data_IF_151335697445
#
_entry.id   IF_151335697445
#
_cell.length_a   1.000
_cell.length_b   1.000
_cell.length_c   1.000
_cell.angle_alpha   90.00
_cell.angle_beta   90.00
_cell.angle_gamma   90.00
#
_symmetry.space_group_name_H-M   'P 1'
#
loop_
_entity.id
_entity.type
_entity.pdbx_description
1 polymer ?
#
# COMPACT_ATOMS: atom_id res chain seq x y z
N UNK A 1 -4.01 3.82 -30.73
CA UNK A 1 -4.78 4.58 -29.61
C UNK A 1 -3.08 4.90 -28.92
N UNK A 2 -1.81 5.54 -28.92
CA UNK A 2 -0.50 5.45 -28.49
C UNK A 2 -0.55 6.68 -27.54
N UNK A 3 0.28 6.51 -26.48
CA UNK A 3 0.33 7.61 -25.43
C UNK A 3 1.18 8.71 -26.46
N UNK A 4 1.33 10.40 -26.05
CA UNK A 4 1.78 11.05 -26.88
C UNK A 4 3.56 10.96 -26.17
N UNK A 5 4.45 11.24 -26.86
CA UNK A 5 5.65 11.07 -26.79
C UNK A 5 6.28 12.15 -25.98
N UNK A 6 5.55 12.88 -26.39
CA UNK A 6 6.31 13.70 -24.90
C UNK A 6 5.93 13.75 -23.48
N UNK A 7 4.71 12.84 -23.54
CA UNK A 7 4.22 12.15 -21.82
C UNK A 7 5.02 11.08 -21.65
N UNK A 8 5.78 10.34 -23.03
CA UNK A 8 6.34 9.73 -22.70
C UNK A 8 8.28 9.67 -21.89
N UNK A 9 8.10 10.68 -22.49
CA UNK A 9 9.81 11.25 -22.14
C UNK A 9 9.49 12.37 -20.42
N UNK A 10 8.43 12.60 -20.36
CA UNK A 10 8.13 13.35 -19.54
C UNK A 10 7.99 12.12 -17.79
N UNK A 11 7.81 11.00 -18.17
CA UNK A 11 7.71 10.05 -17.14
C UNK A 11 9.11 9.12 -17.62
N UNK A 12 9.97 9.07 -18.07
CA UNK A 12 11.28 8.61 -18.56
C UNK A 12 12.35 9.21 -17.53
N UNK A 13 11.78 10.97 -17.67
CA UNK A 13 12.66 11.96 -16.90
C UNK A 13 12.50 11.22 -15.43
N UNK A 14 11.05 11.31 -14.78
CA UNK A 14 10.76 10.88 -13.46
C UNK A 14 11.68 9.33 -13.11
N UNK A 15 11.89 8.44 -13.94
CA UNK A 15 12.37 7.41 -13.79
C UNK A 15 13.85 7.07 -13.72
N UNK A 16 14.35 8.28 -14.47
CA UNK A 16 15.30 8.69 -14.01
C UNK A 16 15.87 9.36 -12.47
N UNK A 17 15.54 9.99 -12.23
CA UNK A 17 15.01 10.57 -11.38
C UNK A 17 15.33 9.36 -10.04
N UNK A 18 14.36 8.49 -10.10
CA UNK A 18 14.25 7.62 -8.59
C UNK A 18 15.05 6.52 -8.97
N UNK A 19 15.87 6.53 -10.71
CA UNK A 19 17.35 5.40 -10.49
C UNK A 19 18.05 6.18 -9.50
N UNK A 20 18.14 7.32 -9.79
CA UNK A 20 19.47 8.34 -8.78
C UNK A 20 19.34 8.42 -7.25
N UNK A 21 17.81 8.29 -6.77
CA UNK A 21 17.77 8.05 -5.32
C UNK A 21 17.57 6.82 -5.03
N UNK A 22 17.96 5.38 -6.07
CA UNK A 22 18.24 4.26 -5.62
C UNK A 22 19.56 3.60 -6.03
N UNK A 23 20.45 5.12 -6.12
CA UNK A 23 22.35 4.87 -5.69
C UNK A 23 22.68 4.37 -7.56
N UNK A 24 21.82 4.55 -8.66
CA UNK A 24 22.13 4.81 -9.91
C UNK A 24 23.24 5.85 -9.94
N UNK A 25 24.26 5.73 -11.66
CA UNK A 25 24.87 6.58 -12.21
C UNK A 25 23.74 7.42 -12.77
N UNK A 26 22.99 8.62 -12.86
CA UNK A 26 22.44 9.28 -13.62
C UNK A 26 22.67 10.32 -14.45
N UNK A 27 24.09 10.34 -14.69
CA UNK A 27 24.91 12.07 -15.04
C UNK A 27 25.00 11.70 -16.25
N UNK A 28 24.22 13.05 -16.94
CA UNK A 28 23.89 12.99 -18.11
C UNK A 28 23.00 12.60 -19.04
N UNK A 29 21.79 11.83 -18.34
CA UNK A 29 20.51 11.32 -19.05
C UNK A 29 19.61 11.85 -19.54
N UNK A 30 19.41 12.87 -18.63
CA UNK A 30 18.08 13.82 -19.17
C UNK A 30 18.42 14.50 -19.95
N UNK A 31 19.61 15.00 -20.81
CA UNK A 31 20.29 15.93 -21.53
C UNK A 31 20.25 14.51 -22.99
N UNK A 32 20.47 13.76 -22.47
CA UNK A 32 20.37 12.49 -23.43
C UNK A 32 19.13 12.40 -24.02
N UNK A 33 17.97 12.49 -23.04
CA UNK A 33 16.54 12.17 -23.50
C UNK A 33 16.00 12.99 -24.16
N UNK A 34 16.29 14.10 -23.45
CA UNK A 34 15.96 15.48 -24.46
C UNK A 34 16.55 15.50 -25.94
N UNK A 35 17.47 14.75 -26.32
CA UNK A 35 18.24 14.64 -27.57
C UNK A 35 17.43 13.41 -28.35
N UNK A 36 16.85 12.32 -27.55
CA UNK A 36 16.20 11.41 -28.21
C UNK A 36 15.58 11.96 -29.42
N UNK A 37 14.96 11.28 -30.77
CA UNK A 37 14.27 11.24 -31.15
C UNK A 37 12.89 10.97 -31.00
N UNK A 38 11.96 11.86 -31.59
CA UNK A 38 10.93 11.26 -31.68
C UNK A 38 10.07 10.25 -31.95
N UNK A 39 10.48 8.99 -31.27
CA UNK A 39 10.22 7.74 -32.10
C UNK A 39 9.90 6.78 -31.23
N UNK A 40 8.39 5.73 -30.87
CA UNK A 40 8.85 4.83 -29.73
C UNK A 40 9.83 4.04 -29.86
N UNK A 41 10.82 3.30 -30.24
CA UNK A 41 11.66 2.99 -30.92
C UNK A 41 12.63 3.28 -30.14
N UNK A 42 13.08 4.25 -30.57
CA UNK A 42 14.37 5.34 -29.72
C UNK A 42 14.28 5.23 -28.31
N UNK A 43 12.70 5.57 -27.67
CA UNK A 43 12.62 5.61 -26.20
C UNK A 43 12.29 3.90 -25.56
N UNK A 44 12.45 2.89 -26.10
CA UNK A 44 12.48 1.57 -25.85
C UNK A 44 13.63 1.32 -25.60
N UNK A 45 14.69 1.79 -26.89
CA UNK A 45 15.81 1.22 -26.66
C UNK A 45 16.57 1.94 -25.13
N UNK A 46 16.08 3.50 -25.02
CA UNK A 46 16.92 4.26 -23.59
C UNK A 46 16.53 3.33 -22.46
N UNK A 47 15.31 2.76 -22.35
CA UNK A 47 14.46 2.63 -21.75
C UNK A 47 15.47 1.36 -21.21
N UNK A 48 15.71 0.29 -21.89
CA UNK A 48 16.14 -0.72 -22.00
C UNK A 48 18.14 -0.73 -21.09
N UNK A 49 18.99 0.07 -21.63
CA UNK A 49 19.63 0.81 -20.74
C UNK A 49 19.42 1.70 -19.93
N UNK A 50 18.48 2.10 -19.24
CA UNK A 50 17.80 2.87 -17.53
C UNK A 50 17.89 1.05 -17.06
N UNK A 51 17.85 0.19 -17.57
CA UNK A 51 17.87 -0.90 -16.70
C UNK A 51 19.09 -1.43 -16.36
N UNK A 52 20.02 -1.28 -16.95
CA UNK A 52 21.42 -1.67 -16.83
C UNK A 52 22.54 -0.88 -16.32
N UNK A 53 21.55 0.54 -15.70
CA UNK A 53 22.42 1.38 -14.91
C UNK A 53 23.26 0.87 -14.03
N UNK A 54 24.84 1.14 -14.01
CA UNK A 54 25.29 1.01 -12.71
C UNK A 54 25.43 1.65 -11.48
N UNK A 55 25.14 1.07 -10.64
CA UNK A 55 25.36 1.49 -9.01
C UNK A 55 26.50 2.41 -8.75
N UNK A 56 26.57 3.37 -8.12
CA UNK A 56 27.66 4.46 -7.72
C UNK A 56 28.54 3.33 -6.93
N UNK A 57 29.85 3.41 -7.10
CA UNK A 57 31.22 2.54 -6.40
C UNK A 57 30.99 2.72 -4.90
N UNK A 58 30.35 3.78 -4.46
CA UNK A 58 30.42 3.56 -2.86
C UNK A 58 29.03 3.66 -2.30
N UNK A 59 27.96 2.72 -3.05
CA UNK A 59 27.12 2.72 -2.78
C UNK A 59 26.75 1.57 -1.63
N UNK A 60 26.16 1.97 -0.12
CA UNK A 60 26.04 1.66 1.22
C UNK A 60 25.48 0.48 1.49
N UNK A 61 24.11 0.32 0.44
CA UNK A 61 22.92 -0.67 0.73
C UNK A 61 22.97 -1.60 0.03
N UNK A 62 22.12 -2.70 0.27
CA UNK A 62 21.98 -4.06 -0.61
C UNK A 62 20.30 -4.10 -0.65
N UNK A 63 19.72 -4.11 -1.97
CA UNK A 63 18.30 -3.84 -1.83
C UNK A 63 17.71 -5.01 -2.76
N UNK A 64 18.04 -6.44 -2.96
CA UNK A 64 16.88 -7.12 -3.75
C UNK A 64 15.77 -7.24 -4.06
N UNK A 65 15.26 -7.75 -4.82
CA UNK A 65 13.82 -7.78 -5.28
C UNK A 65 13.30 -9.01 -5.29
N UNK A 66 13.94 -9.96 -5.48
CA UNK A 66 13.66 -11.61 -4.87
C UNK A 66 13.78 -12.18 -3.57
N UNK A 67 12.51 -12.77 -3.26
CA UNK A 67 12.14 -12.85 -1.41
C UNK A 67 13.32 -13.96 -1.25
N UNK A 68 13.89 -14.94 -1.62
CA UNK A 68 15.38 -15.02 -1.22
C UNK A 68 16.56 -14.79 -0.78
N UNK A 69 16.57 -13.76 -2.17
CA UNK A 69 17.80 -12.87 -1.57
C UNK A 69 17.14 -11.91 -0.54
N UNK A 70 15.88 -11.18 -0.37
CA UNK A 70 15.50 -10.43 0.77
C UNK A 70 15.67 -11.21 1.94
N UNK A 71 15.37 -12.48 1.89
CA UNK A 71 15.48 -13.24 3.05
C UNK A 71 17.08 -13.67 3.17
N UNK A 72 17.80 -13.69 2.73
CA UNK A 72 19.41 -13.82 2.84
C UNK A 72 19.86 -12.59 3.34
N UNK A 73 19.63 -11.45 2.93
CA UNK A 73 19.82 -10.15 3.34
C UNK A 73 18.88 -9.65 5.21
N UNK A 74 17.76 -10.10 5.25
CA UNK A 74 16.77 -10.31 6.68
C UNK A 74 17.85 -10.81 7.69
N UNK A 75 17.37 -10.48 8.39
CA UNK A 75 17.88 -10.37 10.06
C UNK A 75 17.92 -11.67 10.19
N UNK A 76 19.25 -12.42 10.52
CA UNK A 76 19.32 -14.38 10.19
C UNK A 76 18.26 -14.91 11.70
N UNK A 77 18.31 -14.33 12.75
CA UNK A 77 17.63 -14.75 14.14
C UNK A 77 15.96 -14.16 14.40
N UNK A 78 15.15 -13.92 12.81
CA UNK A 78 13.99 -13.39 12.31
C UNK A 78 13.26 -14.67 12.32
N UNK A 79 11.93 -15.13 13.12
CA UNK A 79 11.13 -15.98 13.80
C UNK A 79 10.33 -16.47 11.87
N UNK A 80 10.78 -18.09 11.78
CA UNK A 80 10.47 -18.46 10.73
C UNK A 80 8.82 -19.09 11.22
N UNK A 81 8.14 -18.79 11.56
CA UNK A 81 6.77 -19.61 12.47
C UNK A 81 6.23 -18.65 13.46
N UNK A 82 5.64 -19.51 14.45
CA UNK A 82 4.80 -19.11 15.17
C UNK A 82 5.58 -18.08 16.12
N UNK A 83 5.33 -16.81 16.44
CA UNK A 83 6.03 -16.01 18.03
C UNK A 83 5.36 -16.16 18.89
N UNK A 84 4.21 -16.61 19.12
CA UNK A 84 3.13 -16.88 20.31
C UNK A 84 2.50 -17.88 20.22
N UNK A 85 1.24 -18.48 21.00
CA UNK A 85 0.48 -19.46 20.74
C UNK A 85 -0.73 -18.33 20.30
N UNK A 86 -1.80 -18.87 19.40
CA UNK A 86 -2.78 -18.44 19.17
C UNK A 86 -3.69 -18.66 19.08
N UNK A 87 -4.89 -17.99 20.13
CA UNK A 87 -6.40 -18.37 20.05
C UNK A 87 -7.06 -17.86 19.14
N UNK A 88 -7.65 -18.62 17.97
CA UNK A 88 -8.21 -18.09 16.75
C UNK A 88 -9.87 -17.60 16.83
N UNK A 89 -9.96 -17.62 18.08
CA UNK A 89 -11.37 -17.41 18.35
C UNK A 89 -11.73 -15.64 18.96
N UNK A 90 -10.05 -15.32 19.63
CA UNK A 90 -9.51 -14.21 19.71
C UNK A 90 -9.10 -13.44 18.63
N UNK A 91 -8.34 -14.25 17.62
CA UNK A 91 -7.78 -13.34 16.55
C UNK A 91 -8.86 -13.19 15.18
N UNK A 92 -10.32 -13.30 15.70
CA UNK A 92 -11.50 -12.99 14.82
C UNK A 92 -11.82 -11.76 15.35
N UNK A 93 -11.97 -11.87 16.54
CA UNK A 93 -12.80 -10.23 17.17
C UNK A 93 -11.34 -9.24 16.85
N UNK A 94 -10.18 -9.38 16.78
CA UNK A 94 -9.10 -8.54 17.06
C UNK A 94 -9.20 -8.14 15.21
N UNK A 95 -9.31 -9.24 14.23
CA UNK A 95 -9.25 -8.49 12.58
C UNK A 95 -10.28 -8.18 12.22
N UNK A 96 -11.69 -8.39 12.77
CA UNK A 96 -12.51 -7.44 13.06
C UNK A 96 -12.45 -5.99 13.50
N UNK A 97 -12.16 -5.69 14.65
CA UNK A 97 -11.62 -4.25 14.97
C UNK A 97 -10.69 -3.88 14.38
N UNK A 98 -9.71 -4.35 13.43
CA UNK A 98 -8.61 -4.02 12.28
C UNK A 98 -9.04 -3.52 11.59
N UNK A 99 -10.11 -4.27 10.96
CA UNK A 99 -10.72 -3.83 9.67
C UNK A 99 -11.91 -2.47 9.87
N UNK A 100 -12.48 -2.42 11.32
CA UNK A 100 -13.54 -1.53 11.37
C UNK A 100 -12.54 0.04 11.89
N UNK A 101 -11.06 -0.44 12.25
CA UNK A 101 -10.15 0.87 12.55
C UNK A 101 -10.00 1.12 11.01
N UNK A 102 -9.63 0.33 10.66
CA UNK A 102 -9.17 0.43 9.04
C UNK A 102 -9.96 1.14 7.83
N UNK A 103 -11.06 1.22 8.21
CA UNK A 103 -12.13 2.06 7.44
C UNK A 103 -12.53 3.19 8.26
N UNK A 104 -12.67 3.38 9.88
CA UNK A 104 -12.71 4.70 10.26
C UNK A 104 -11.42 5.23 9.93
N UNK A 105 -10.01 4.78 9.89
CA UNK A 105 -9.09 5.79 9.96
C UNK A 105 -8.43 6.24 8.99
N UNK A 106 -9.23 5.25 7.53
CA UNK A 106 -8.97 5.95 6.24
C UNK A 106 -10.44 7.39 5.97
N UNK A 107 -11.57 6.93 6.67
CA UNK A 107 -12.49 7.88 6.39
C UNK A 107 -12.18 9.51 7.12
N UNK A 108 -11.56 9.20 8.28
CA UNK A 108 -10.92 10.23 9.03
C UNK A 108 -10.43 10.84 8.41
N UNK A 109 -8.83 10.36 7.60
CA UNK A 109 -7.63 10.82 6.91
C UNK A 109 -8.29 11.59 5.63
N UNK A 110 -9.50 11.04 4.31
CA UNK A 110 -9.63 11.54 3.18
C UNK A 110 -9.59 13.19 3.02
N UNK A 111 -9.98 13.74 3.74
CA UNK A 111 -10.15 15.44 4.45
C UNK A 111 -8.99 16.08 4.37
N UNK A 112 -7.62 15.64 4.40
CA UNK A 112 -6.29 15.87 4.65
C UNK A 112 -5.72 15.05 3.62
N UNK A 113 -5.94 14.13 2.78
CA UNK A 113 -5.48 13.66 1.61
C UNK A 113 -5.05 14.94 0.50
N UNK A 114 -4.16 15.98 1.09
CA UNK A 114 -3.86 17.03 0.04
C UNK A 114 -2.02 17.45 0.40
N UNK A 115 -1.54 16.25 0.67
CA UNK A 115 0.00 16.50 1.11
C UNK A 115 0.59 17.37 1.67
N UNK A 116 -0.56 17.77 2.97
CA UNK A 116 -0.27 18.74 3.99
C UNK A 116 0.85 17.96 4.97
N UNK A 117 1.90 19.04 5.69
CA UNK A 117 2.53 18.37 6.70
C UNK A 117 1.55 18.28 8.22
N UNK A 118 1.83 18.00 9.39
CA UNK A 118 0.96 17.62 10.55
C UNK A 118 1.29 19.19 11.41
N UNK A 119 1.94 20.32 10.82
CA UNK A 119 1.86 21.56 10.96
C UNK A 119 0.75 22.73 11.03
N UNK A 120 0.63 21.91 9.28
CA UNK A 120 -0.44 22.64 8.12
C UNK A 120 -1.89 22.69 8.91
N UNK A 121 -1.55 20.48 9.36
CA UNK A 121 -3.25 20.41 9.91
C UNK A 121 -3.51 21.05 11.27
N UNK A 122 -2.82 21.04 12.15
CA UNK A 122 -2.43 21.57 13.55
C UNK A 122 -3.20 22.86 13.70
N UNK A 123 -2.91 23.82 12.51
CA UNK A 123 -2.88 25.07 12.81
C UNK A 123 -4.39 25.35 12.07
N UNK A 124 -4.84 24.70 10.94
CA UNK A 124 -5.90 24.33 10.66
C UNK A 124 -7.33 24.20 11.57
N UNK A 125 -6.72 22.99 12.37
CA UNK A 125 -8.00 22.76 13.29
C UNK A 125 -7.55 23.26 14.74
N UNK A 126 -6.81 24.37 14.75
CA UNK A 126 -6.52 25.00 16.58
C UNK A 126 -7.70 26.22 15.61
N UNK A 127 -7.85 26.75 14.28
CA UNK A 127 -8.66 27.77 14.17
C UNK A 127 -9.82 27.74 13.95
N UNK A 128 -10.57 26.31 14.14
CA UNK A 128 -11.59 25.58 14.17
C UNK A 128 -12.30 25.10 15.57
N UNK A 129 -10.96 25.33 16.33
CA UNK A 129 -11.21 24.57 18.17
C UNK A 129 -11.40 23.21 18.15
N UNK A 130 -10.67 22.11 16.95
CA UNK A 130 -10.61 20.41 16.85
C UNK A 130 -9.25 20.30 17.45
N UNK A 131 -8.34 21.58 17.51
CA UNK A 131 -7.01 20.30 18.28
C UNK A 131 -6.92 20.15 19.42
N UNK A 132 -6.49 19.12 20.31
CA UNK A 132 -6.04 18.13 19.11
C UNK A 132 -7.51 17.20 18.15
N UNK A 133 -7.41 16.66 17.41
CA UNK A 133 -8.39 15.82 17.05
C UNK A 133 -8.73 14.93 17.89
N UNK A 134 -9.98 14.44 17.66
CA UNK A 134 -11.00 13.45 18.73
C UNK A 134 -11.92 13.02 17.78
N UNK A 135 -12.23 13.34 16.67
CA UNK A 135 -13.20 12.63 16.05
C UNK A 135 -13.53 13.43 14.27
N UNK A 136 -14.27 13.33 13.14
CA UNK A 136 -14.11 13.60 12.54
C UNK A 136 -14.22 15.27 12.27
N UNK A 137 -13.48 15.48 11.22
CA UNK A 137 -13.47 16.69 11.02
C UNK A 137 -14.90 17.50 10.46
N UNK A 138 -14.52 18.69 10.96
CA UNK A 138 -15.85 19.49 10.36
C UNK A 138 -15.85 20.18 8.81
N UNK A 139 -16.71 20.44 8.30
CA UNK A 139 -16.81 20.73 7.10
C UNK A 139 -15.85 22.25 7.03
N UNK A 140 -16.13 23.01 8.37
CA UNK A 140 -15.64 24.51 8.57
C UNK A 140 -13.92 24.43 8.33
N UNK A 141 -13.43 23.41 8.19
CA UNK A 141 -11.94 22.94 8.32
C UNK A 141 -11.86 23.62 6.83
N UNK A 142 -12.39 23.52 5.89
CA UNK A 142 -12.40 23.91 4.09
C UNK A 142 -11.84 25.48 4.59
N UNK A 143 -12.15 26.72 5.67
CA UNK A 143 -11.94 27.83 5.30
C UNK A 143 -10.42 27.93 5.86
N UNK A 144 -9.46 27.04 6.07
CA UNK A 144 -8.49 27.08 6.69
C UNK A 144 -7.41 26.21 6.26
N UNK A 145 -7.99 25.25 5.13
CA UNK A 145 -6.50 24.88 4.79
C UNK A 145 -6.21 25.41 3.32
N UNK A 146 -5.03 25.23 2.68
CA UNK A 146 -4.73 25.96 1.85
C UNK A 146 -5.10 25.13 0.46
N UNK A 147 -5.40 23.97 0.67
CA UNK A 147 -6.10 22.84 -0.87
C UNK A 147 -7.59 22.00 0.38
N UNK A 148 -8.58 21.90 -0.79
CA UNK A 148 -10.08 21.07 -0.54
C UNK A 148 -9.24 20.31 -1.19
N UNK A 149 -9.48 18.46 -0.57
CA UNK A 149 -9.74 17.56 -1.29
C UNK A 149 -10.79 17.22 -1.85
N UNK A 150 -10.81 16.48 -3.07
CA UNK A 150 -12.45 16.00 -3.61
C UNK A 150 -13.25 15.65 -2.98
N UNK A 151 -12.79 14.51 -1.82
CA UNK A 151 -13.86 13.74 -0.67
C UNK A 151 -14.47 14.33 0.19
N UNK A 152 -14.11 16.02 0.19
CA UNK A 152 -14.42 16.77 1.94
C UNK A 152 -15.96 16.81 1.46
N UNK A 153 -16.61 16.91 0.56
CA UNK A 153 -17.93 16.99 0.62
C UNK A 153 -18.70 15.75 1.03
N UNK A 154 -18.06 14.91 1.11
CA UNK A 154 -18.91 13.58 1.56
C UNK A 154 -18.07 12.70 2.76
N UNK A 155 -17.08 13.20 2.78
CA UNK A 155 -16.36 12.68 4.22
C UNK A 155 -15.65 13.51 5.48
N UNK A 156 -16.55 14.78 5.42
CA UNK A 156 -16.21 15.61 6.62
C UNK A 156 -17.71 14.85 7.55
N UNK A 157 -16.93 15.25 8.81
CA UNK A 157 -18.25 15.07 9.98
C UNK A 157 -19.73 15.37 9.38
N UNK A 158 -20.14 16.05 8.93
CA UNK A 158 -21.40 16.80 8.85
C UNK A 158 -22.38 16.42 7.38
N UNK A 159 -21.45 15.81 6.99
CA UNK A 159 -21.76 14.87 5.14
C UNK A 159 -21.65 13.53 5.00
N UNK A 160 -20.70 12.55 6.33
CA UNK A 160 -20.82 11.11 6.45
C UNK A 160 -22.04 10.75 6.48
N UNK A 161 -22.24 9.75 5.41
CA UNK A 161 -23.84 8.78 5.32
C UNK A 161 -23.52 7.36 5.44
N UNK A 162 -22.19 6.62 4.67
CA UNK A 162 -21.66 5.61 4.74
C UNK A 162 -20.14 5.98 4.52
N UNK A 163 -19.42 4.43 3.99
CA UNK A 163 -18.34 4.94 4.03
C UNK A 163 -17.68 4.66 2.45
N UNK A 164 -17.47 6.19 2.40
CA UNK A 164 -16.78 6.75 1.04
C UNK A 164 -15.64 5.76 0.42
N UNK A 165 -16.12 5.24 -1.04
CA UNK A 165 -15.07 4.57 -1.84
C UNK A 165 -13.34 5.53 -2.02
N UNK A 166 -12.31 4.42 -1.27
CA UNK A 166 -11.11 4.47 -1.55
C UNK A 166 -10.08 3.18 -1.84
N UNK A 167 -9.34 3.67 -2.33
CA UNK A 167 -8.50 2.38 -3.03
C UNK A 167 -7.78 1.33 -1.77
N UNK A 168 -7.32 1.85 -0.71
CA UNK A 168 -6.94 1.09 0.67
C UNK A 168 -7.74 -0.06 0.84
N UNK A 169 -8.82 0.49 0.92
CA UNK A 169 -10.31 -0.76 1.77
C UNK A 169 -10.84 -1.21 0.07
N UNK A 170 -10.26 -1.08 -1.00
CA UNK A 170 -10.65 -1.71 -1.98
C UNK A 170 -9.57 -2.92 -2.20
N UNK A 171 -8.34 -2.19 -1.78
CA UNK A 171 -7.54 -3.54 -1.70
C UNK A 171 -7.46 -4.69 -0.96
N UNK A 172 -7.63 -3.87 0.51
CA UNK A 172 -8.08 -4.78 1.79
C UNK A 172 -8.66 -5.83 1.63
N UNK A 173 -9.73 -5.65 0.51
CA UNK A 173 -11.30 -6.13 0.00
C UNK A 173 -10.79 -7.34 -0.95
N UNK A 174 -9.33 -7.25 -1.54
CA UNK A 174 -8.94 -7.58 -2.86
C UNK A 174 -8.30 -8.61 -2.26
N UNK A 175 -7.14 -8.29 -1.19
CA UNK A 175 -6.06 -9.51 -0.58
C UNK A 175 -7.24 -10.37 0.13
N UNK A 176 -8.26 -10.01 0.69
CA UNK A 176 -9.39 -11.38 1.18
C UNK A 176 -9.94 -12.03 0.60
N UNK A 177 -10.27 -11.14 -1.01
CA UNK A 177 -11.16 -12.41 -1.82
C UNK A 177 -9.56 -13.42 -2.68
N UNK A 178 -8.44 -12.85 -2.61
CA UNK A 178 -7.15 -13.76 -3.34
C UNK A 178 -6.89 -14.97 -1.92
N UNK A 179 -7.02 -14.26 -0.73
CA UNK A 179 -6.50 -15.44 -0.18
C UNK A 179 -7.93 -16.62 0.26
N UNK A 180 -9.18 -15.75 0.34
CA UNK A 180 -10.42 -16.58 0.11
C UNK A 180 -10.79 -17.51 -0.61
N UNK A 181 -10.13 -17.11 -2.32
CA UNK A 181 -10.03 -18.36 -3.35
C UNK A 181 -8.88 -19.11 -3.63
N UNK A 182 -7.92 -18.93 -3.16
CA UNK A 182 -6.57 -19.42 -3.57
C UNK A 182 -5.91 -19.72 -2.17
N UNK A 183 -6.20 -19.32 -0.86
CA UNK A 183 -5.50 -19.84 0.00
C UNK A 183 -3.82 -19.01 -0.19
N UNK A 184 -3.04 -19.39 0.64
CA UNK A 184 -1.67 -18.96 0.44
C UNK A 184 -1.12 -19.09 -1.03
N UNK A 185 -1.43 -20.26 -1.58
CA UNK A 185 -0.45 -20.67 -2.94
C UNK A 185 -1.17 -19.47 -4.27
N UNK A 186 -1.60 -18.61 -4.31
CA UNK A 186 -1.77 -17.36 -5.06
C UNK A 186 -0.79 -17.21 -6.01
N UNK A 187 -0.68 -17.30 -7.18
CA UNK A 187 0.15 -16.15 -7.98
C UNK A 187 -0.19 -14.90 -8.70
N UNK A 188 1.13 -14.30 -9.54
CA UNK A 188 0.89 -13.18 -9.86
C UNK A 188 -0.51 -12.97 -11.27
N UNK A 189 -0.73 -14.34 -11.69
CA UNK A 189 -1.71 -14.61 -12.90
C UNK A 189 -2.64 -13.87 -12.04
N UNK A 190 -3.22 -14.74 -10.41
CA UNK A 190 -4.19 -14.78 -10.24
C UNK A 190 -4.78 -13.61 -9.41
N UNK A 191 -3.49 -12.88 -9.10
CA UNK A 191 -3.91 -11.65 -8.95
C UNK A 191 -4.12 -10.09 -10.38
N UNK A 192 -3.68 -10.85 -11.21
CA UNK A 192 -3.73 -9.92 -12.40
C UNK A 192 -5.10 -10.29 -12.63
N UNK A 193 -5.52 -11.48 -12.85
CA UNK A 193 -7.18 -11.75 -13.38
C UNK A 193 -8.45 -11.66 -12.28
N UNK A 194 -7.63 -11.47 -10.92
CA UNK A 194 -8.35 -10.32 -10.17
C UNK A 194 -9.01 -9.00 -10.50
N UNK A 195 -7.48 -8.72 -10.46
CA UNK A 195 -7.87 -7.14 -10.24
C UNK A 195 -8.49 -7.01 -11.99
N UNK A 196 -8.32 -7.28 -12.63
CA UNK A 196 -9.41 -7.46 -14.17
C UNK A 196 -10.76 -7.42 -14.20
N UNK A 197 -10.87 -8.23 -13.15
CA UNK A 197 -12.93 -8.44 -13.08
C UNK A 197 -13.32 -7.45 -11.78
N UNK A 198 -12.15 -6.75 -10.54
CA UNK A 198 -12.66 -6.10 -9.95
C UNK A 198 -12.41 -4.54 -9.75
N UNK A 199 -11.52 -4.30 -10.62
CA UNK A 199 -10.57 -2.78 -10.21
C UNK A 199 -11.31 -1.98 -11.74
N UNK A 200 -11.84 -0.75 -11.58
CA UNK A 200 -11.99 -0.70 -12.28
C UNK A 200 -10.69 0.66 -12.45
N UNK A 201 -10.43 0.94 -14.00
CA UNK A 201 -8.86 1.84 -14.01
C UNK A 201 -9.35 3.06 -13.14
N UNK A 202 -9.82 3.47 -13.20
CA UNK A 202 -10.22 4.94 -12.74
C UNK A 202 -10.05 4.85 -10.99
N UNK A 203 -10.02 3.83 -10.38
CA UNK A 203 -9.51 3.58 -9.14
C UNK A 203 -8.58 2.94 -8.54
N UNK A 204 -7.61 2.79 -9.41
CA UNK A 204 -6.10 3.37 -9.44
C UNK A 204 -5.16 3.85 -9.84
N UNK A 205 -3.91 3.93 -8.91
CA UNK A 205 -3.30 5.20 -9.31
C UNK A 205 -1.73 4.38 -9.38
N UNK A 206 -0.95 5.21 -9.61
CA UNK A 206 0.67 5.18 -10.13
C UNK A 206 0.82 3.33 -10.56
N UNK A 207 1.60 2.73 -9.93
CA UNK A 207 2.56 1.26 -10.61
C UNK A 207 0.89 0.53 -10.54
N UNK A 208 -0.24 0.15 -10.21
CA UNK A 208 -1.47 -0.43 -10.23
C UNK A 208 -2.28 -0.24 -11.15
N UNK A 209 -2.32 0.99 -11.73
CA UNK A 209 -3.03 2.02 -12.90
C UNK A 209 -2.06 1.04 -13.74
N UNK A 210 -0.43 0.87 -14.02
CA UNK A 210 0.23 0.82 -15.12
C UNK A 210 0.42 -0.54 -15.11
N UNK A 211 0.07 -1.31 -14.20
CA UNK A 211 -0.12 -2.70 -14.28
C UNK A 211 -1.56 -3.53 -14.88
N UNK A 212 -2.50 -2.76 -14.22
CA UNK A 212 -3.85 -2.72 -15.16
C UNK A 212 -4.15 -2.44 -16.93
N UNK A 213 -3.43 -1.69 -17.03
CA UNK A 213 -3.07 -1.21 -18.66
C UNK A 213 -2.67 -2.37 -19.30
N UNK A 214 -1.34 -2.81 -19.22
CA UNK A 214 -0.68 -3.46 -19.52
C UNK A 214 -1.14 -4.87 -19.43
N UNK A 215 -1.98 -5.31 -18.16
CA UNK A 215 -3.01 -6.78 -18.17
C UNK A 215 -4.08 -6.94 -19.08
N UNK A 216 -4.89 -5.73 -19.46
CA UNK A 216 -5.60 -5.44 -20.22
C UNK A 216 -5.00 -5.24 -22.04
N UNK A 217 -3.66 -4.89 -22.30
CA UNK A 217 -3.28 -4.79 -23.39
C UNK A 217 -2.62 -6.17 -24.23
N UNK A 218 -1.82 -7.06 -22.91
CA UNK A 218 -1.74 -8.87 -22.97
C UNK A 218 -3.02 -9.47 -23.63
N UNK A 219 -4.35 -9.05 -23.49
CA UNK A 219 -5.27 -9.64 -23.97
C UNK A 219 -4.98 -9.67 -25.17
N UNK A 220 -4.68 -8.82 -25.84
CA UNK A 220 -4.69 -8.37 -27.92
C UNK A 220 -3.81 -9.58 -27.93
N UNK A 221 -2.71 -10.38 -27.38
CA UNK A 221 -1.71 -11.05 -27.68
C UNK A 221 -2.10 -12.49 -28.08
N UNK A 222 -3.34 -12.73 -27.16
CA UNK A 222 -3.92 -13.93 -26.55
C UNK A 222 -4.90 -14.84 -28.57
N UNK A 223 -4.90 -14.25 -29.16
CA UNK A 223 -5.72 -14.66 -30.15
C UNK A 223 -4.90 -14.74 -31.74
N UNK A 224 -4.74 -16.31 -31.88
CA UNK A 224 -3.51 -15.89 -33.00
C UNK A 224 -4.42 -16.18 -34.74
N UNK A 225 -3.64 -15.63 -35.22
CA UNK A 225 -3.94 -15.66 -36.52
C UNK A 225 -4.98 -15.98 -37.57
N UNK A 226 -5.09 -18.03 -37.03
CA UNK A 226 -5.66 -18.69 -37.49
C UNK A 226 -7.05 -18.57 -37.39
N UNK A 227 -7.20 -17.97 -35.81
CA UNK A 227 -8.57 -18.28 -35.13
C UNK A 227 -9.54 -17.03 -35.17
N UNK A 228 -8.43 -16.22 -36.07
CA UNK A 228 -9.64 -14.85 -37.02
C UNK A 228 -10.28 -15.38 -38.30
N UNK A 229 -9.30 -16.53 -38.52
CA UNK A 229 -9.29 -16.50 -40.23
C UNK A 229 -10.84 -17.50 -40.34
N UNK A 230 -10.78 -18.65 -38.49
CA UNK A 230 -11.92 -19.41 -38.92
C UNK A 230 -13.27 -19.27 -37.76
N UNK A 231 -12.78 -17.75 -37.27
CA UNK A 231 -13.89 -17.51 -36.43
C UNK A 231 -14.78 -16.53 -36.69
N UNK A 232 -14.06 -15.27 -37.13
CA UNK A 232 -14.54 -14.22 -38.14
C UNK A 232 -14.55 -12.98 -36.85
N UNK A 233 -13.96 -13.06 -35.63
CA UNK A 233 -13.63 -12.14 -34.52
C UNK A 233 -13.05 -12.55 -33.20
N UNK A 234 -12.80 -11.13 -32.58
CA UNK A 234 -12.68 -11.65 -30.79
C UNK A 234 -13.31 -12.00 -29.75
N UNK A 235 -13.66 -13.30 -30.37
CA UNK A 235 -13.95 -14.41 -28.98
C UNK A 235 -13.21 -15.00 -28.67
N UNK A 236 -12.85 -15.02 -26.76
CA UNK A 236 -12.34 -15.65 -26.61
C UNK A 236 -11.98 -17.23 -26.89
N UNK A 237 -11.56 -18.08 -27.48
CA UNK A 237 -11.77 -19.30 -27.80
C UNK A 237 -12.45 -19.78 -26.28
N UNK A 238 -11.89 -19.69 -25.39
CA UNK A 238 -11.61 -20.38 -23.78
C UNK A 238 -12.73 -19.89 -22.87
N UNK A 239 -13.69 -19.19 -23.21
CA UNK A 239 -14.86 -19.04 -22.37
C UNK A 239 -15.33 -19.92 -21.81
N UNK A 240 -15.35 -21.45 -22.31
CA UNK A 240 -15.86 -22.82 -21.65
C UNK A 240 -14.83 -23.27 -20.83
N UNK A 241 -13.26 -23.29 -20.71
CA UNK A 241 -12.63 -23.69 -19.96
C UNK A 241 -11.20 -23.47 -19.50
N UNK A 242 -11.11 -22.92 -18.32
CA UNK A 242 -9.70 -22.18 -17.58
C UNK A 242 -8.52 -23.08 -17.65
N UNK A 243 -8.35 -23.29 -19.45
CA UNK A 243 -7.02 -24.20 -19.17
C UNK A 243 -6.59 -23.48 -20.61
N UNK A 244 -5.23 -23.91 -21.01
CA UNK A 244 -4.11 -23.22 -22.59
C UNK A 244 -4.15 -21.85 -22.74
N UNK A 245 -3.41 -20.87 -22.41
CA UNK A 245 -2.82 -19.67 -23.40
C UNK A 245 -2.04 -20.37 -23.79
N UNK A 246 -1.56 -19.66 -24.73
CA UNK A 246 0.14 -20.17 -25.33
C UNK A 246 0.71 -19.53 -24.48
N UNK A 247 2.24 -20.26 -24.77
CA UNK A 247 3.37 -19.45 -24.46
C UNK A 247 3.95 -18.26 -25.07
N UNK A 248 3.75 -17.31 -24.25
CA UNK A 248 4.01 -15.76 -24.30
C UNK A 248 5.65 -15.90 -24.18
N UNK A 249 6.35 -15.73 -25.52
CA UNK A 249 8.02 -15.30 -25.21
C UNK A 249 7.74 -14.32 -24.79
N UNK A 250 8.39 -14.55 -23.49
CA UNK A 250 8.86 -13.46 -22.32
C UNK A 250 10.12 -12.98 -22.58
N UNK A 251 10.76 -13.39 -23.59
CA UNK A 251 12.35 -13.09 -24.08
C UNK A 251 12.72 -11.64 -24.46
N UNK A 252 11.52 -11.11 -24.32
CA UNK A 252 11.35 -9.20 -25.69
C UNK A 252 10.30 -8.88 -25.23
N UNK A 253 9.74 -9.08 -24.22
CA UNK A 253 8.51 -8.51 -24.28
C UNK A 253 8.01 -6.84 -23.63
N UNK A 254 7.87 -6.53 -24.89
CA UNK A 254 7.97 -5.22 -25.02
C UNK A 254 7.15 -4.21 -24.25
N UNK A 255 5.83 -5.37 -23.69
CA UNK A 255 4.77 -4.32 -22.69
C UNK A 255 5.29 -4.15 -20.87
N UNK A 256 6.40 -5.17 -20.90
CA UNK A 256 7.49 -4.56 -20.40
C UNK A 256 7.75 -3.60 -19.97
N UNK A 257 8.86 -3.43 -20.92
CA UNK A 257 9.38 -2.02 -21.45
C UNK A 257 8.26 -1.00 -21.28
N UNK A 258 7.78 -0.37 -21.60
CA UNK A 258 6.24 0.11 -21.71
C UNK A 258 5.99 0.37 -20.29
N UNK A 259 5.36 -0.62 -19.12
CA UNK A 259 5.36 -0.74 -18.01
C UNK A 259 6.18 -0.03 -17.19
N UNK A 260 7.72 -0.62 -17.60
CA UNK A 260 8.30 0.61 -16.85
C UNK A 260 9.05 2.13 -17.59
N UNK A 261 8.06 2.57 -19.04
CA UNK A 261 8.34 3.78 -19.07
C UNK A 261 6.96 4.39 -18.08
N UNK A 262 6.20 3.81 -17.85
CA UNK A 262 4.58 4.15 -17.33
C UNK A 262 4.72 3.94 -15.71
N UNK A 263 5.96 3.26 -15.20
CA UNK A 263 5.65 3.21 -13.99
C UNK A 263 6.95 3.76 -13.16
N UNK A 264 7.08 5.36 -13.08
CA UNK A 264 7.94 5.87 -12.03
C UNK A 264 6.94 6.19 -11.07
N UNK A 265 7.47 4.87 -9.90
CA UNK A 265 6.55 5.35 -8.70
C UNK A 265 7.08 3.66 -7.31
N UNK A 266 7.65 2.75 -8.20
CA UNK A 266 7.68 1.19 -7.96
C UNK A 266 8.56 1.10 -6.10
N UNK A 267 8.52 2.39 -5.62
CA UNK A 267 9.07 2.26 -4.34
C UNK A 267 7.99 3.42 -3.13
N UNK A 268 6.99 3.71 -4.01
CA UNK A 268 5.85 4.31 -3.15
C UNK A 268 4.50 3.61 -2.52
N UNK A 269 3.80 4.25 -1.67
CA UNK A 269 3.56 3.42 -0.50
C UNK A 269 2.00 2.42 -1.45
N UNK A 270 1.81 2.53 -2.48
CA UNK A 270 0.58 1.80 -3.15
C UNK A 270 0.62 0.46 -2.99
N UNK A 271 1.69 -0.24 -3.08
CA UNK A 271 1.79 -1.40 -2.20
C UNK A 271 1.42 -2.01 -0.96
N UNK A 272 2.10 -1.05 -0.30
CA UNK A 272 2.13 -0.86 1.23
C UNK A 272 0.48 -1.16 2.04
N UNK A 273 -0.34 -0.49 1.39
CA UNK A 273 -2.06 -0.25 1.67
C UNK A 273 -2.59 -1.53 1.24
N UNK A 274 -1.58 -2.28 0.40
CA UNK A 274 -2.85 -3.70 0.11
C UNK A 274 -2.02 -4.82 1.52
N UNK A 275 -1.49 -4.33 2.56
CA UNK A 275 -0.70 -5.27 3.07
C UNK A 275 -1.81 -6.16 4.30
N UNK A 276 -3.05 -5.15 4.19
CA UNK A 276 -3.75 -5.22 5.64
C UNK A 276 -3.99 -6.95 5.94
N UNK A 277 -4.66 -7.32 4.64
CA UNK A 277 -6.11 -8.89 4.60
C UNK A 277 -4.46 -9.95 4.89
N UNK A 278 -2.85 -9.86 4.24
CA UNK A 278 -2.09 -10.67 4.62
C UNK A 278 -1.49 -11.07 6.21
N UNK A 279 -1.62 -9.24 6.47
CA UNK A 279 -1.47 -9.47 8.57
C UNK A 279 -2.47 -10.60 8.73
N UNK A 280 -3.88 -9.78 8.93
CA UNK A 280 -5.10 -10.54 9.55
C UNK A 280 -4.87 -11.45 9.24
N UNK A 281 -4.66 -12.51 8.01
CA UNK A 281 -4.53 -13.97 7.64
C UNK A 281 -3.59 -14.93 8.71
N UNK A 282 -2.80 -13.81 9.34
CA UNK A 282 -1.62 -14.72 9.93
C UNK A 282 -1.36 -14.44 11.16
N UNK A 283 -2.28 -14.52 12.28
CA UNK A 283 -1.95 -14.14 13.39
C UNK A 283 -0.69 -14.57 14.15
N UNK A 284 -0.01 -13.97 14.74
CA UNK A 284 1.63 -14.49 15.28
C UNK A 284 2.27 -14.85 14.34
N UNK A 285 2.01 -14.92 13.26
CA UNK A 285 2.97 -15.60 11.65
C UNK A 285 3.60 -14.51 10.91
N UNK A 286 4.52 -13.58 11.47
CA UNK A 286 4.86 -12.42 10.43
C UNK A 286 5.74 -13.19 9.26
N UNK A 287 6.16 -14.33 9.59
CA UNK A 287 7.20 -14.69 8.63
C UNK A 287 6.69 -14.81 6.99
N UNK A 288 5.20 -15.44 7.40
CA UNK A 288 4.00 -16.06 6.75
C UNK A 288 3.38 -14.54 5.88
N UNK A 289 3.36 -13.69 7.10
CA UNK A 289 2.45 -12.34 6.64
C UNK A 289 3.32 -11.53 6.16
N UNK A 290 4.90 -11.57 5.94
CA UNK A 290 5.44 -11.04 4.98
C UNK A 290 5.86 -11.75 3.72
N UNK A 291 6.05 -12.63 3.56
CA UNK A 291 5.64 -13.72 2.32
C UNK A 291 5.03 -13.19 1.42
N UNK A 292 3.01 -13.58 2.28
CA UNK A 292 2.34 -13.13 1.33
C UNK A 292 2.15 -11.30 0.37
N UNK A 293 2.52 -10.16 1.73
CA UNK A 293 2.86 -9.29 1.38
C UNK A 293 3.64 -8.80 -0.05
N UNK A 294 4.98 -9.48 0.30
CA UNK A 294 5.67 -9.74 -1.11
C UNK A 294 5.04 -9.93 -2.24
N UNK A 295 4.34 -11.37 -2.04
CA UNK A 295 4.02 -11.67 -3.13
C UNK A 295 2.89 -11.23 -3.97
N UNK A 296 2.19 -10.24 -3.64
CA UNK A 296 1.16 -9.19 -3.83
C UNK A 296 2.26 -8.45 -4.09
N UNK A 297 2.83 -7.66 -3.09
CA UNK A 297 3.49 -6.16 -3.96
C UNK A 297 4.56 -6.22 -5.06
N UNK A 298 5.27 -7.59 -5.39
CA UNK A 298 5.70 -7.51 -6.43
C UNK A 298 5.45 -8.03 -7.66
N UNK A 299 4.15 -8.28 -7.64
CA UNK A 299 3.12 -7.53 -8.95
C UNK A 299 3.59 -6.27 -9.44
N UNK A 300 3.85 -5.70 -8.74
CA UNK A 300 3.71 -4.18 -9.17
C UNK A 300 4.90 -3.11 -8.37
N UNK A 301 5.58 -3.04 -7.66
CA UNK A 301 6.52 -2.41 -6.70
C UNK A 301 7.62 -3.59 -6.55
N UNK A 302 8.80 -2.58 -6.11
CA UNK A 302 10.17 -3.15 -6.08
C UNK A 302 11.01 -2.24 -5.13
N UNK A 303 11.68 -2.77 -4.07
CA UNK A 303 12.99 -2.26 -2.78
C UNK A 303 11.65 -1.56 -1.60
N UNK A 304 11.82 -0.49 -1.59
CA UNK A 304 11.21 0.12 -0.40
C UNK A 304 9.27 -0.37 -0.29
N UNK A 305 9.12 -0.02 -1.97
CA UNK A 305 7.40 -0.50 -1.72
C UNK A 305 7.33 -2.09 -1.24
N UNK A 306 8.11 -2.76 -1.49
CA UNK A 306 8.14 -4.35 -1.10
C UNK A 306 8.28 -4.45 0.20
N UNK A 307 9.40 -3.57 0.62
CA UNK A 307 9.70 -3.58 2.18
C UNK A 307 8.33 -3.27 3.11
N UNK A 308 8.20 -2.08 2.68
CA UNK A 308 7.08 -1.73 3.50
C UNK A 308 5.99 -2.30 3.31
N UNK A 309 5.64 -3.01 2.48
CA UNK A 309 4.64 -4.15 2.58
C UNK A 309 4.67 -5.34 3.26
N UNK A 310 6.10 -5.72 3.48
CA UNK A 310 5.99 -6.74 4.23
C UNK A 310 6.07 -6.70 5.60
N UNK A 311 7.09 -5.10 5.68
CA UNK A 311 6.60 -4.87 7.26
C UNK A 311 5.38 -4.67 7.90
N UNK A 312 4.52 -4.21 7.14
CA UNK A 312 3.22 -3.78 7.64
C UNK A 312 2.44 -5.20 7.96
N UNK A 313 2.64 -6.28 6.87
CA UNK A 313 1.91 -7.45 6.94
C UNK A 313 2.57 -7.92 8.32
N UNK A 314 3.55 -7.94 8.81
CA UNK A 314 4.49 -8.32 9.64
C UNK A 314 3.94 -7.90 10.96
N UNK A 315 3.88 -6.47 11.12
CA UNK A 315 3.09 -5.50 12.37
C UNK A 315 1.95 -6.22 12.43
N UNK A 316 1.20 -6.09 11.79
CA UNK A 316 -0.36 -6.36 11.76
C UNK A 316 -0.56 -7.89 12.11
N UNK A 317 0.36 -8.93 11.55
CA UNK A 317 0.17 -10.18 12.37
C UNK A 317 0.93 -10.25 13.58
N UNK A 318 2.30 -9.47 13.85
CA UNK A 318 2.89 -9.56 15.02
C UNK A 318 2.03 -8.89 16.58
N UNK A 319 1.06 -7.73 16.18
CA UNK A 319 -0.11 -6.86 17.08
C UNK A 319 -0.93 -8.28 17.29
N UNK A 320 -1.40 -8.88 16.79
CA UNK A 320 -2.60 -9.90 17.51
C UNK A 320 -2.39 -10.71 18.61
N UNK A 321 -0.98 -10.73 18.95
CA UNK A 321 -0.30 -11.47 20.14
C UNK A 321 0.83 -11.40 20.65
N UNK A 322 1.15 -9.51 20.81
CA UNK A 322 2.07 -9.10 21.40
C UNK A 322 1.83 -8.09 22.28
N UNK A 323 2.06 -8.05 23.20
CA UNK A 323 1.81 -7.07 24.47
C UNK A 323 2.59 -5.45 24.19
N UNK A 324 3.84 -5.94 24.07
CA UNK A 324 5.02 -4.61 23.43
C UNK A 324 4.47 -4.25 22.57
N UNK A 325 4.01 -2.65 22.21
CA UNK A 325 4.31 -2.03 21.15
C UNK A 325 5.06 -1.46 20.43
N UNK A 326 6.59 -1.47 21.14
CA UNK A 326 7.42 -1.31 20.34
C UNK A 326 8.52 -2.86 19.69
N UNK A 327 8.15 -4.17 20.59
CA UNK A 327 8.75 -5.37 20.13
C UNK A 327 8.06 -5.37 18.67
N UNK A 328 6.47 -5.30 18.55
CA UNK A 328 5.87 -5.72 17.50
C UNK A 328 6.57 -5.05 16.18
N UNK A 329 7.13 -3.54 16.15
CA UNK A 329 7.84 -3.12 15.05
C UNK A 329 9.30 -3.46 14.96
N UNK A 330 9.89 -3.66 16.13
CA UNK A 330 11.04 -4.64 15.75
C UNK A 330 11.30 -6.28 15.32
N UNK A 331 9.92 -6.95 15.72
CA UNK A 331 10.17 -7.76 15.06
C UNK A 331 9.76 -7.89 13.79
N UNK A 332 8.79 -6.89 13.18
CA UNK A 332 8.09 -6.76 12.05
C UNK A 332 9.51 -6.51 10.97
N UNK A 333 10.68 -5.49 11.34
CA UNK A 333 11.97 -5.26 10.95
C UNK A 333 12.60 -6.38 10.71
N UNK A 334 12.68 -7.33 11.36
CA UNK A 334 13.70 -8.45 11.13
C UNK A 334 12.95 -9.23 9.56
N UNK A 335 12.24 -8.91 8.93
CA UNK A 335 11.77 -9.57 7.57
C UNK A 335 12.08 -8.58 6.46
N UNK A 336 12.66 -7.65 6.80
CA UNK A 336 13.42 -6.44 5.72
C UNK A 336 14.74 -6.69 5.62
N UNK A 337 15.11 -6.18 4.13
CA UNK A 337 16.88 -6.49 4.04
C UNK A 337 17.76 -5.40 5.35
N UNK A 338 18.35 -5.96 6.16
CA UNK A 338 18.99 -5.23 7.36
C UNK A 338 19.95 -3.94 6.47
N UNK A 339 20.57 -3.96 5.02
CA UNK A 339 21.46 -3.26 4.84
C UNK A 339 20.76 -2.23 3.47
N UNK A 340 19.56 -2.56 3.83
CA UNK A 340 18.32 -1.38 3.09
C UNK A 340 18.06 0.27 3.70
N UNK A 341 17.88 1.07 2.52
CA UNK A 341 17.42 2.44 2.79
C UNK A 341 16.43 2.23 3.80
N UNK A 342 15.10 1.15 3.93
CA UNK A 342 13.97 1.32 4.61
C UNK A 342 14.66 0.73 5.99
N UNK A 343 14.96 -0.31 6.12
CA UNK A 343 15.89 -0.55 7.29
C UNK A 343 16.53 0.25 8.38
N UNK A 344 17.74 1.36 7.56
CA UNK A 344 18.34 1.95 8.57
C UNK A 344 17.22 3.12 8.76
N UNK A 345 16.55 3.53 7.92
CA UNK A 345 15.68 4.77 8.27
C UNK A 345 14.45 4.64 9.50
N UNK A 346 14.13 3.26 8.87
CA UNK A 346 12.67 2.38 9.88
C UNK A 346 13.42 2.92 10.99
N UNK A 347 14.54 1.92 11.53
CA UNK A 347 14.89 1.98 12.89
C UNK A 347 15.74 3.25 13.20
N UNK A 348 15.91 4.20 12.44
CA UNK A 348 15.92 5.29 13.17
C UNK A 348 14.90 5.72 13.58
N UNK A 349 13.82 5.78 13.01
CA UNK A 349 12.45 6.10 13.16
C UNK A 349 12.02 5.26 14.86
N UNK A 350 12.46 4.29 14.60
CA UNK A 350 11.91 3.69 16.03
C UNK A 350 12.61 3.85 17.36
N UNK A 351 14.24 4.20 17.10
CA UNK A 351 14.70 4.91 18.10
C UNK A 351 14.17 5.99 18.63
N UNK A 352 14.56 6.97 17.57
CA UNK A 352 13.64 8.75 17.90
C UNK A 352 12.64 7.89 18.89
N UNK A 353 11.40 7.98 18.32
CA UNK A 353 10.19 7.32 18.83
C UNK A 353 10.23 6.68 20.05
N UNK A 354 10.88 5.90 20.60
CA UNK A 354 11.23 5.41 22.15
C UNK A 354 11.40 6.44 22.78
N UNK A 355 13.05 7.25 22.64
CA UNK A 355 13.32 8.08 23.56
C UNK A 355 11.96 9.88 23.37
N UNK A 356 11.25 9.32 22.86
CA UNK A 356 9.80 10.64 22.82
C UNK A 356 8.86 10.64 23.88
N UNK A 357 8.80 11.86 24.68
CA UNK A 357 7.69 11.29 25.51
C UNK A 357 6.45 11.74 24.66
N UNK A 358 6.01 12.22 24.31
CA UNK A 358 4.66 12.97 23.37
C UNK A 358 4.66 12.11 22.07
N UNK A 359 3.35 12.05 21.47
CA UNK A 359 3.61 11.90 20.19
C UNK A 359 3.78 13.18 19.12
N UNK A 360 3.52 14.12 19.68
CA UNK A 360 3.96 15.53 19.19
C UNK A 360 5.25 15.68 19.05
N UNK A 361 6.07 15.61 20.15
CA UNK A 361 7.68 15.32 19.98
C UNK A 361 8.08 14.57 19.29
N UNK A 362 7.37 13.28 19.55
CA UNK A 362 7.59 12.14 18.14
C UNK A 362 7.67 12.57 16.48
N UNK A 363 6.52 13.31 16.56
CA UNK A 363 6.69 13.58 15.16
C UNK A 363 7.38 15.04 14.70
N UNK A 364 7.81 15.80 15.35
CA UNK A 364 8.24 16.56 15.05
C UNK A 364 10.35 16.49 14.78
N UNK A 365 10.62 14.80 15.95
CA UNK A 365 11.79 14.52 15.59
C UNK A 365 12.27 13.72 14.17
N UNK A 366 10.64 12.90 13.95
CA UNK A 366 10.52 12.50 12.26
C UNK A 366 10.58 13.51 11.46
N UNK A 367 9.52 14.32 11.53
CA UNK A 367 9.68 15.50 10.56
C UNK A 367 10.98 16.39 10.19
N UNK A 368 11.54 16.62 11.45
CA UNK A 368 12.93 17.05 11.26
C UNK A 368 14.15 16.09 10.76
N UNK A 369 14.19 14.75 11.14
CA UNK A 369 14.48 14.28 9.62
C UNK A 369 14.34 13.65 8.93
N UNK A 370 12.98 13.34 8.50
CA UNK A 370 12.41 12.77 7.09
C UNK A 370 11.57 13.48 6.54
N UNK A 371 10.92 14.78 7.07
CA UNK A 371 10.01 16.02 6.34
C UNK A 371 10.10 16.23 4.99
N UNK A 372 10.74 15.52 4.32
CA UNK A 372 11.54 15.61 2.80
C UNK A 372 10.62 14.61 2.25
N UNK A 373 10.19 13.67 3.04
CA UNK A 373 9.76 12.00 2.37
C UNK A 373 8.17 12.31 2.58
N UNK A 374 7.67 13.21 1.31
CA UNK A 374 5.93 13.68 2.42
C UNK A 374 5.09 12.38 1.63
N UNK A 375 4.31 13.14 1.28
CA UNK A 375 2.50 11.90 0.72
C UNK A 375 3.46 11.10 -0.33
N UNK A 376 2.73 9.72 -0.32
CA UNK A 376 3.31 7.98 -0.67
C UNK A 376 4.77 7.83 -0.51
N UNK A 377 5.45 8.94 0.22
CA UNK A 377 6.91 8.20 0.35
C UNK A 377 7.34 7.71 1.62
N UNK A 378 7.27 6.04 2.20
CA UNK A 378 7.19 5.44 3.04
C UNK A 378 7.77 5.43 4.33
N UNK A 379 9.37 6.41 3.72
CA UNK A 379 10.06 6.70 5.48
C UNK A 379 9.67 7.47 6.44
N UNK A 380 9.05 8.53 6.41
CA UNK A 380 8.20 10.09 6.98
C UNK A 380 6.97 8.68 7.77
N UNK A 381 5.79 7.99 6.91
CA UNK A 381 5.09 7.33 7.15
C UNK A 381 4.96 6.36 8.19
N UNK A 382 6.29 5.40 7.97
CA UNK A 382 7.14 4.21 8.32
C UNK A 382 6.99 4.85 10.14
N UNK A 383 7.89 5.81 10.26
CA UNK A 383 7.83 6.49 11.62
C UNK A 383 6.76 6.88 11.92
N UNK A 384 6.00 7.75 11.25
CA UNK A 384 4.58 7.96 12.36
C UNK A 384 3.42 6.91 12.04
N UNK A 385 3.53 5.69 11.94
CA UNK A 385 2.84 4.64 12.22
C UNK A 385 3.29 4.49 13.78
N UNK A 386 4.89 4.31 14.21
CA UNK A 386 5.59 3.62 14.95
C UNK A 386 4.78 4.81 16.12
N UNK A 387 5.04 6.23 15.86
CA UNK A 387 4.80 7.24 16.70
C UNK A 387 3.32 7.03 17.32
N UNK A 388 2.39 6.67 16.29
CA UNK A 388 0.80 6.45 16.55
C UNK A 388 0.71 5.08 17.58
N UNK A 389 1.71 3.97 17.50
CA UNK A 389 0.98 2.98 17.90
C UNK A 389 1.59 3.24 19.54
N UNK A 390 2.81 3.59 19.59
CA UNK A 390 3.47 4.21 20.74
C UNK A 390 2.30 4.82 21.85
N UNK A 391 1.64 5.97 22.02
CA UNK A 391 1.08 7.14 21.80
C UNK A 391 -0.98 6.45 22.05
N UNK A 392 -1.09 5.64 21.55
CA UNK A 392 -2.26 5.40 21.09
C UNK A 392 -2.82 5.28 22.48
N UNK A 393 -4.00 5.55 23.12
CA UNK A 393 -4.92 5.07 23.82
C UNK A 393 -6.03 3.75 23.72
N UNK A 394 -6.59 4.39 22.63
CA UNK A 394 -7.56 3.30 21.86
C UNK A 394 -7.39 3.43 20.19
N UNK A 395 -8.38 2.55 19.91
CA UNK A 395 -8.18 2.67 18.23
C UNK A 395 -8.65 4.62 17.77
N UNK A 396 -9.67 4.71 18.52
CA UNK A 396 -10.24 6.14 18.09
C UNK A 396 -8.97 7.35 18.19
N UNK A 397 -8.74 7.13 19.12
CA UNK A 397 -7.06 8.09 20.12
C UNK A 397 -6.21 8.12 18.68
N UNK A 398 -5.76 7.04 18.36
CA UNK A 398 -4.81 6.36 17.58
C UNK A 398 -4.62 6.80 16.16
N UNK A 399 -6.28 6.71 15.35
CA UNK A 399 -6.55 7.15 13.99
C UNK A 399 -6.39 8.72 14.19
N UNK A 400 -6.81 9.41 15.06
CA UNK A 400 -6.89 10.94 15.15
C UNK A 400 -5.03 11.26 15.53
N UNK A 401 -4.03 10.84 16.40
CA UNK A 401 -2.93 11.12 16.21
C UNK A 401 -2.22 10.95 15.04
N UNK A 402 -2.42 9.61 13.79
CA UNK A 402 -2.31 9.47 12.72
C UNK A 402 -2.36 10.13 11.76
N UNK A 403 -3.46 10.55 11.57
CA UNK A 403 -4.30 11.78 10.93
C UNK A 403 -3.49 13.09 10.85
N UNK A 404 -3.19 13.59 12.52
CA UNK A 404 -2.83 14.95 12.67
C UNK A 404 -1.32 15.10 12.73
N UNK A 405 -0.31 13.92 12.03
CA UNK A 405 0.29 14.06 11.39
C UNK A 405 1.16 14.64 9.90
N UNK A 406 -0.39 14.53 9.46
CA UNK A 406 -0.25 14.70 8.15
C UNK A 406 0.63 13.49 7.09
N UNK A 407 1.30 14.29 5.95
CA UNK A 407 1.55 12.92 4.80
C UNK A 407 0.13 12.31 4.07
N UNK A 408 0.17 11.15 4.15
CA UNK A 408 -0.75 10.76 3.24
C UNK A 408 -1.52 9.82 3.97
N UNK A 409 -2.62 11.05 4.63
CA UNK A 409 -3.68 10.36 5.79
C UNK A 409 -4.67 9.94 5.88
N UNK A 410 -5.08 9.06 4.80
CA UNK A 410 -6.14 8.50 4.25
C UNK A 410 -5.79 7.04 4.57
N UNK A 411 -4.50 7.03 3.93
CA UNK A 411 -3.64 5.48 3.46
C UNK A 411 -3.19 5.08 4.89
N UNK A 412 -2.44 6.17 5.83
CA UNK A 412 -1.50 5.30 6.89
C UNK A 412 -2.57 5.80 8.20
N UNK A 413 -3.94 6.60 7.56
CA UNK A 413 -4.84 6.22 8.64
C UNK A 413 -6.02 4.81 8.45
N UNK A 414 -5.92 4.24 7.54
CA UNK A 414 -6.30 2.85 7.33
C UNK A 414 -5.49 2.36 7.79
N UNK A 415 -3.54 1.93 7.39
CA UNK A 415 -2.74 1.13 8.25
C UNK A 415 -2.71 1.62 9.39
N UNK A 416 -2.77 2.69 10.39
CA UNK A 416 -2.71 2.66 11.67
C UNK A 416 -3.80 2.31 12.57
N UNK A 417 -4.94 2.22 11.99
CA UNK A 417 -6.18 1.52 12.30
C UNK A 417 -6.31 0.08 12.09
N UNK A 418 -5.54 -0.61 11.12
CA UNK A 418 -5.57 -1.75 11.29
C UNK A 418 -4.66 -2.35 12.27
N UNK A 419 -3.31 -1.95 12.58
CA UNK A 419 -2.40 -2.31 13.60
C UNK A 419 -3.06 -2.32 14.90
N UNK A 420 -3.61 -0.96 15.15
CA UNK A 420 -4.26 -0.79 16.15
C UNK A 420 -5.28 -2.00 16.69
N UNK A 421 -6.23 -1.84 15.60
CA UNK A 421 -7.37 -2.60 15.83
C UNK A 421 -7.10 -4.72 16.35
N UNK A 422 -5.98 -4.80 15.30
CA UNK A 422 -5.61 -6.13 15.81
C UNK A 422 -4.61 -5.99 17.52
N UNK A 423 -4.00 -4.95 17.72
CA UNK A 423 -3.30 -4.69 19.11
C UNK A 423 -4.60 -4.73 20.35
N UNK A 424 -5.25 -3.73 20.27
CA UNK A 424 -6.27 -3.53 21.21
C UNK A 424 -7.63 -4.45 21.17
N UNK A 425 -7.92 -4.57 20.08
CA UNK A 425 -9.04 -6.03 19.66
C UNK A 425 -10.93 -5.36 20.20
N UNK A 426 -11.52 -6.03 20.86
CA UNK A 426 -12.88 -5.47 20.77
C UNK A 426 -12.96 -4.87 21.95
N UNK A 427 -13.98 -3.90 22.22
CA UNK A 427 -14.14 -2.81 22.66
C UNK A 427 -13.36 -1.77 22.66
N UNK A 428 -12.32 -1.40 21.86
CA UNK A 428 -11.35 -0.46 21.79
C UNK A 428 -11.62 0.65 20.95
N UNK A 429 -12.88 0.64 20.13
CA UNK A 429 -13.28 1.65 19.19
C UNK A 429 -14.41 2.04 19.45
N UNK A 430 -14.68 3.39 19.90
CA UNK A 430 -15.96 3.41 20.21
C UNK A 430 -17.29 3.31 19.41
N UNK A 431 -18.22 3.54 19.24
CA UNK A 431 -19.53 3.00 18.35
C UNK A 431 -19.66 4.72 17.79
N UNK A 432 -19.24 5.60 18.08
CA UNK A 432 -19.52 7.04 17.60
C UNK A 432 -18.45 6.87 16.28
N UNK A 433 -17.65 6.79 16.19
CA UNK A 433 -17.00 5.89 14.91
C UNK A 433 -17.40 5.22 13.56
N UNK A 434 -18.14 4.35 13.84
CA UNK A 434 -18.89 3.69 12.97
C UNK A 434 -20.39 4.11 12.81
N UNK A 435 -21.32 4.85 13.44
CA UNK A 435 -22.45 4.88 13.55
C UNK A 435 -23.07 6.10 12.67
N UNK A 436 -22.11 7.17 12.17
CA UNK A 436 -22.36 7.73 10.49
C UNK A 436 -22.23 7.13 9.62
N UNK A 437 -21.79 5.96 9.10
CA UNK A 437 -22.01 5.36 7.87
C UNK A 437 -23.04 4.30 8.00
N UNK A 438 -23.98 4.39 8.63
CA UNK A 438 -25.56 3.45 8.63
C UNK A 438 -25.55 2.23 8.18
N UNK A 439 -24.11 1.73 8.46
CA UNK A 439 -23.92 0.18 7.65
C UNK A 439 -23.85 0.17 6.50
N UNK A 440 -23.05 1.31 6.17
CA UNK A 440 -22.88 1.24 3.94
C UNK A 440 -21.46 1.79 3.45
N UNK A 441 -21.27 0.80 3.02
CA UNK A 441 -19.68 1.17 2.53
C UNK A 441 -20.19 0.85 1.09
N UNK A 442 -19.60 2.09 -0.11
CA UNK A 442 -19.20 1.90 -1.23
C UNK A 442 -17.92 1.61 -1.81
N UNK A 443 -18.31 0.86 -2.26
CA UNK A 443 -16.79 -0.25 -2.73
C UNK A 443 -16.57 0.61 -4.14
N UNK A 444 -15.22 1.15 -4.44
CA UNK A 444 -15.29 1.53 -5.87
C UNK A 444 -14.68 0.29 -6.57
N UNK A 445 -15.28 -1.03 -6.31
CA UNK A 445 -14.92 -1.65 -7.19
C UNK A 445 -16.20 -2.19 -7.89
N UNK A 446 -15.42 -2.79 -9.43
CA UNK A 446 -16.64 -3.92 -10.18
C UNK A 446 -16.66 -5.31 -9.39
N UNK A 447 -18.20 -5.91 -9.62
CA UNK A 447 -18.62 -7.03 -9.45
C UNK A 447 -18.31 -7.84 -8.25
N UNK A 448 -18.73 -6.59 -7.14
CA UNK A 448 -18.16 -6.82 -5.83
C UNK A 448 -19.88 -6.05 -4.87
N UNK A 449 -20.78 -6.82 -4.89
CA UNK A 449 -21.71 -5.90 -3.85
C UNK A 449 -21.86 -6.22 -2.45
N UNK A 450 -21.34 -6.65 -1.68
CA UNK A 450 -21.15 -6.43 -0.05
C UNK A 450 -21.99 -4.43 0.33
N UNK A 451 -22.51 -4.27 0.87
CA UNK A 451 -22.60 -3.26 1.65
C UNK A 451 -22.55 -3.01 3.06
N UNK A 452 -23.17 -3.53 3.63
CA UNK A 452 -22.87 -3.70 4.76
C UNK A 452 -21.75 -4.11 5.06
N UNK A 453 -21.24 -3.08 6.20
CA UNK A 453 -19.71 -3.16 6.79
C UNK A 453 -20.16 -3.98 7.53
N UNK A 454 -20.87 -4.56 8.47
CA UNK A 454 -20.75 -5.51 9.93
C UNK A 454 -20.97 -7.04 8.74
N UNK A 455 -21.47 -7.38 8.04
CA UNK A 455 -21.54 -8.47 6.85
C UNK A 455 -19.58 -8.73 6.65
N UNK A 456 -19.21 -7.62 5.89
CA UNK A 456 -17.99 -7.27 5.38
C UNK A 456 -16.79 -7.41 6.37
N UNK A 457 -17.00 -6.77 7.56
CA UNK A 457 -15.90 -6.98 8.56
C UNK A 457 -15.93 -8.93 9.31
N UNK A 458 -17.34 -8.75 9.19
CA UNK A 458 -17.73 -10.51 9.83
C UNK A 458 -17.01 -11.44 8.73
N UNK A 459 -16.80 -11.03 7.13
CA UNK A 459 -16.47 -12.03 5.90
C UNK A 459 -14.89 -11.66 6.30
N UNK A 460 -14.35 -10.43 6.82
CA UNK A 460 -12.53 -10.56 6.88
C UNK A 460 -12.14 -10.95 7.95
N UNK A 461 -12.82 -11.24 9.26
CA UNK A 461 -12.46 -11.38 10.25
C UNK A 461 -12.56 -12.86 10.48
N UNK A 462 -12.51 -13.92 9.73
CA UNK A 462 -12.40 -15.11 9.53
C UNK A 462 -11.37 -15.47 8.63
N UNK A 463 -10.63 -14.55 7.94
CA UNK A 463 -9.20 -15.17 7.31
C UNK A 463 -7.87 -15.89 8.57
N UNK A 464 -8.25 -15.45 9.73
CA UNK A 464 -7.26 -16.14 10.23
C UNK A 464 -7.87 -17.80 10.18
N UNK A 465 -9.20 -17.93 10.40
CA UNK A 465 -9.44 -19.08 10.61
C UNK A 465 -9.38 -20.04 9.09
N UNK A 466 -9.58 -19.14 8.23
CA UNK A 466 -9.56 -19.80 6.79
C UNK A 466 -8.11 -20.40 6.11
N UNK A 467 -7.11 -19.64 6.78
CA UNK A 467 -6.08 -19.81 6.37
C UNK A 467 -4.96 -20.37 7.19
N UNK A 468 -5.18 -20.73 8.30
CA UNK A 468 -4.81 -21.69 9.46
C UNK A 468 -5.22 -22.87 9.65
N UNK A 469 -6.70 -23.41 9.13
CA UNK A 469 -7.11 -24.60 9.07
C UNK A 469 -6.86 -25.80 8.19
#
# INVERSE_FOLDING_TARGET
>A
MLIKIETLKERLQAVILNKGEQGHIIDGLEKELDSIDNSYDSLVNFTKKLSDLPLKDNWPYVEPNNLDEIWSESDPNRPLGLISSINLDDSIKRVKSAFLGSICGCILGKPFEAKFNGQEIKTALQKIGEWPLNQYVSKNIKDFLPKIHSSLPETAREFIQYVAPDDDINYTIMGMLILEKFGTNFTHKNIKNLWLRHLPISTTFGPERTMLIKSGLESFEKIPRDYFSSHGGLGDPLENEYTQTFEVDESENFMNIINDILNPGDELCGATIRADAYGYANPGNPALAAKLGWKDASFTHKKTGLYGTMFVAAAIACAQVLDDRMKIFETAFQFVPQKSRFYERGTASLKLIKESATWEEGYNRINDKFGQYGHCKIYQEIGMLINTLKFAENIGHGICIQVSQGADTDSFGATAGSILGAYFGPGYLEKRWLDPFNDDIHSGMAWFFERSIEKLATRMSQLPRKINQ
#
